data_IF_628212652387
#
_entry.id   IF_628212652387
#
_cell.length_a   1.000
_cell.length_b   1.000
_cell.length_c   1.000
_cell.angle_alpha   90.00
_cell.angle_beta   90.00
_cell.angle_gamma   90.00
#
_symmetry.space_group_name_H-M   'P 1'
#
loop_
_entity.id
_entity.type
_entity.pdbx_description
1 polymer ?
#
# COMPACT_ATOMS: atom_id res chain seq x y z
N UNK A 1 -46.61 -26.57 16.24
CA UNK A 1 -45.58 -26.37 15.58
C UNK A 1 -45.17 -25.27 15.09
N UNK A 2 -43.84 -24.85 15.88
CA UNK A 2 -43.58 -22.92 15.40
C UNK A 2 -41.72 -22.87 15.31
N UNK A 3 -41.42 -23.71 14.44
CA UNK A 3 -40.10 -23.01 14.13
C UNK A 3 -39.93 -22.56 13.22
N UNK A 4 -40.13 -21.44 12.38
CA UNK A 4 -39.96 -20.24 11.59
C UNK A 4 -39.77 -19.27 11.67
N UNK A 5 -38.51 -18.42 12.38
CA UNK A 5 -38.55 -17.23 12.90
C UNK A 5 -36.49 -16.93 13.39
N UNK A 6 -35.85 -18.07 13.06
CA UNK A 6 -34.76 -17.90 13.37
C UNK A 6 -33.56 -17.52 12.48
N UNK A 7 -33.82 -18.03 11.30
CA UNK A 7 -33.02 -18.35 10.16
C UNK A 7 -32.98 -16.81 9.71
N UNK A 8 -32.86 -15.46 10.07
CA UNK A 8 -32.87 -14.03 9.56
C UNK A 8 -31.68 -13.25 10.12
N UNK A 9 -31.40 -13.47 11.04
CA UNK A 9 -30.07 -12.84 11.61
C UNK A 9 -28.60 -13.05 10.89
N UNK A 10 -28.52 -13.70 10.37
CA UNK A 10 -27.29 -14.25 10.19
C UNK A 10 -26.52 -13.49 8.15
N UNK A 11 -27.79 -12.70 7.89
CA UNK A 11 -27.31 -12.23 6.52
C UNK A 11 -26.75 -10.78 6.52
N UNK A 12 -27.50 -9.88 8.05
CA UNK A 12 -26.87 -8.81 8.08
C UNK A 12 -25.13 -9.15 8.44
N UNK A 13 -24.44 -9.61 7.51
CA UNK A 13 -23.38 -10.33 7.61
C UNK A 13 -22.08 -8.86 8.05
N UNK A 14 -21.23 -8.66 9.31
CA UNK A 14 -20.74 -7.81 9.82
C UNK A 14 -19.93 -7.23 8.55
N UNK A 15 -20.27 -5.81 8.20
CA UNK A 15 -19.37 -4.64 7.29
C UNK A 15 -18.68 -4.66 8.39
N UNK A 16 -17.39 -5.43 8.80
CA UNK A 16 -16.25 -5.04 9.59
C UNK A 16 -15.85 -3.57 8.89
N UNK A 17 -16.49 -2.63 9.59
CA UNK A 17 -16.04 -1.27 8.35
C UNK A 17 -13.98 -1.02 8.40
N UNK A 18 -13.43 -1.38 7.55
CA UNK A 18 -12.08 -1.44 7.38
C UNK A 18 -11.57 -0.05 8.22
N UNK A 19 -10.52 0.06 9.20
CA UNK A 19 -10.21 1.07 9.78
C UNK A 19 -9.63 2.78 8.57
N UNK A 20 -9.73 2.42 7.68
CA UNK A 20 -9.53 3.56 6.37
C UNK A 20 -10.42 3.18 5.17
N UNK A 21 -10.14 4.13 4.28
CA UNK A 21 -10.54 3.64 2.85
C UNK A 21 -9.56 3.68 1.69
N UNK A 22 -9.16 3.04 0.84
CA UNK A 22 -7.92 3.37 -0.36
C UNK A 22 -9.10 4.60 -1.36
N UNK A 23 -8.29 5.05 -1.42
CA UNK A 23 -8.49 6.19 -2.45
C UNK A 23 -8.22 5.95 -3.51
N UNK A 24 -7.00 5.51 -4.18
CA UNK A 24 -6.10 5.45 -5.22
C UNK A 24 -4.92 5.14 -4.82
N UNK A 25 -4.79 3.81 -6.02
CA UNK A 25 -3.48 3.32 -6.10
C UNK A 25 -2.79 3.62 -7.81
N UNK A 26 -2.18 4.39 -7.51
CA UNK A 26 -1.15 4.93 -8.74
C UNK A 26 -0.02 3.82 -9.11
N UNK A 27 0.44 3.25 -10.23
CA UNK A 27 1.27 2.69 -10.80
C UNK A 27 2.45 4.04 -11.92
N UNK A 28 3.37 4.34 -11.34
CA UNK A 28 4.12 4.92 -12.59
C UNK A 28 5.30 4.72 -12.69
N UNK A 29 6.23 4.75 -13.89
CA UNK A 29 7.36 4.20 -14.90
C UNK A 29 8.59 5.20 -14.68
N UNK A 30 9.45 5.60 -13.94
CA UNK A 30 10.13 7.07 -14.38
C UNK A 30 11.55 6.41 -14.64
N UNK A 31 12.02 6.86 -15.76
CA UNK A 31 13.14 6.90 -16.35
C UNK A 31 14.53 8.04 -16.11
N UNK A 32 15.29 7.76 -15.63
CA UNK A 32 16.32 8.27 -15.00
C UNK A 32 16.73 9.21 -16.62
N UNK A 33 17.42 10.59 -16.47
CA UNK A 33 17.67 11.14 -17.54
C UNK A 33 19.51 10.58 -18.01
N UNK A 34 19.91 10.29 -16.96
CA UNK A 34 21.48 9.88 -17.13
C UNK A 34 21.27 8.02 -17.50
N UNK A 35 22.97 8.11 -18.51
CA UNK A 35 22.99 6.32 -18.73
C UNK A 35 23.19 5.87 -16.93
N UNK A 36 23.32 6.14 -16.01
CA UNK A 36 23.77 5.78 -14.56
C UNK A 36 22.45 5.85 -13.50
N UNK A 37 21.23 6.79 -13.96
CA UNK A 37 20.17 7.01 -13.30
C UNK A 37 19.26 5.59 -12.85
N UNK A 38 19.48 4.49 -13.65
CA UNK A 38 18.57 3.40 -14.14
C UNK A 38 16.92 3.48 -14.28
N UNK A 39 16.21 2.52 -14.19
CA UNK A 39 14.52 3.05 -14.18
C UNK A 39 13.78 2.91 -12.75
N UNK A 40 12.80 3.33 -12.66
CA UNK A 40 12.19 3.11 -11.31
C UNK A 40 11.12 2.70 -11.79
N UNK A 41 9.91 1.93 -10.84
CA UNK A 41 8.36 1.85 -10.69
C UNK A 41 7.91 2.55 -10.07
N UNK A 42 7.18 3.17 -9.51
CA UNK A 42 6.67 3.85 -8.33
C UNK A 42 5.20 3.68 -8.12
N UNK A 43 4.68 3.01 -7.12
CA UNK A 43 3.68 2.69 -6.24
C UNK A 43 3.46 3.78 -5.37
N UNK A 44 2.28 3.97 -5.77
CA UNK A 44 1.66 5.36 -4.95
C UNK A 44 0.35 5.14 -4.62
N UNK A 45 0.32 4.87 -2.76
CA UNK A 45 -1.09 4.10 -2.21
C UNK A 45 -1.84 6.12 -1.72
N UNK A 46 -2.88 6.40 -1.96
CA UNK A 46 -3.60 7.26 -1.00
C UNK A 46 -5.23 6.66 -0.62
N UNK A 47 -4.69 6.95 0.94
CA UNK A 47 -5.77 6.32 1.49
C UNK A 47 -6.14 7.51 2.61
N UNK A 48 -7.59 7.50 2.96
CA UNK A 48 -8.28 7.87 3.65
C UNK A 48 -8.06 7.40 5.08
N UNK A 49 -7.45 7.95 6.08
CA UNK A 49 -7.46 7.15 7.79
C UNK A 49 -9.04 7.13 8.29
N UNK A 50 -9.93 6.39 8.91
CA UNK A 50 -10.83 6.60 9.51
C UNK A 50 -10.66 6.07 11.63
N UNK A 51 -9.23 5.95 11.19
CA UNK A 51 -8.71 5.88 12.50
C UNK A 51 -7.21 6.45 13.08
N UNK A 52 -6.42 6.81 14.42
CA UNK A 52 -5.84 7.58 13.95
C UNK A 52 -4.41 6.78 14.04
N UNK A 53 -2.85 7.64 14.21
CA UNK A 53 -1.96 6.63 13.84
C UNK A 53 -1.62 5.84 15.25
N UNK A 54 -2.24 6.38 16.25
CA UNK A 54 -2.35 5.64 17.48
C UNK A 54 -2.68 4.19 17.77
N UNK A 55 -3.74 4.13 16.51
CA UNK A 55 -4.48 2.95 16.99
C UNK A 55 -4.39 1.91 15.28
N UNK A 56 -3.74 2.48 14.47
CA UNK A 56 -3.64 2.00 13.06
C UNK A 56 -2.12 2.39 12.92
N UNK A 57 -1.42 1.24 12.14
CA UNK A 57 -0.24 0.97 12.03
C UNK A 57 -0.08 0.59 10.41
N UNK A 58 0.44 1.00 9.58
CA UNK A 58 0.76 0.40 8.32
C UNK A 58 2.66 -0.18 8.62
N UNK A 59 2.54 -1.40 7.94
CA UNK A 59 3.84 -1.92 8.39
C UNK A 59 3.86 -3.03 6.94
N UNK A 60 3.32 -3.10 6.58
CA UNK A 60 3.58 -4.42 5.32
C UNK A 60 3.02 -4.06 3.69
N UNK A 61 3.32 -3.98 2.72
CA UNK A 61 3.09 -3.88 1.60
C UNK A 61 3.60 -5.02 0.80
N UNK A 62 3.02 -6.14 -0.06
CA UNK A 62 2.87 -6.85 -0.94
C UNK A 62 2.45 -6.12 -2.66
N UNK A 63 3.14 -6.38 -3.54
CA UNK A 63 2.66 -6.11 -4.90
C UNK A 63 2.84 -7.11 -5.58
N UNK A 64 2.28 -8.16 -5.80
CA UNK A 64 2.17 -9.44 -6.70
C UNK A 64 2.97 -10.40 -4.93
N UNK A 65 4.13 -10.94 -5.76
CA UNK A 65 5.14 -11.48 -4.35
C UNK A 65 6.01 -10.33 -3.59
N UNK A 66 6.58 -9.40 -4.16
CA UNK A 66 7.63 -8.67 -4.14
C UNK A 66 6.85 -7.91 -2.43
N UNK A 67 7.58 -7.91 -1.39
CA UNK A 67 7.68 -6.95 -0.71
C UNK A 67 8.30 -5.79 -0.11
N UNK A 68 7.55 -4.77 -0.01
CA UNK A 68 8.05 -3.63 0.28
C UNK A 68 7.70 -3.13 1.97
N UNK A 69 8.32 -2.56 2.47
CA UNK A 69 8.66 -2.16 3.82
C UNK A 69 8.03 -0.74 3.36
N UNK A 70 7.02 -0.07 4.62
CA UNK A 70 6.13 1.16 3.86
C UNK A 70 5.98 1.57 5.32
N UNK A 71 6.18 3.29 5.32
CA UNK A 71 5.52 3.83 6.88
C UNK A 71 4.26 4.69 6.21
N UNK A 72 3.75 4.96 6.88
CA UNK A 72 2.23 5.48 6.79
C UNK A 72 2.83 7.42 6.51
N UNK A 73 2.61 8.33 5.82
CA UNK A 73 2.91 10.16 5.94
C UNK A 73 2.21 10.81 5.17
N UNK A 74 2.27 11.47 6.67
CA UNK A 74 0.80 12.80 6.19
C UNK A 74 1.64 14.04 6.05
N UNK A 75 0.88 14.69 4.89
CA UNK A 75 1.65 16.47 4.93
C UNK A 75 -0.20 17.48 5.75
N UNK A 76 0.90 17.77 6.48
CA UNK A 76 -0.15 18.89 7.57
C UNK A 76 -0.03 20.31 6.13
N UNK A 77 -0.83 21.02 7.16
CA UNK A 77 -1.06 22.61 6.39
C UNK A 77 0.06 23.28 5.94
N UNK A 78 1.07 22.96 7.01
CA UNK A 78 2.31 24.07 6.65
C UNK A 78 3.24 23.57 5.84
N UNK A 79 2.81 22.08 5.04
CA UNK A 79 3.59 21.40 4.25
C UNK A 79 4.99 20.63 4.91
N UNK A 80 4.89 20.34 5.88
CA UNK A 80 5.34 19.22 6.89
C UNK A 80 4.95 18.00 6.54
N UNK A 81 5.97 17.51 6.39
CA UNK A 81 5.64 15.73 6.35
C UNK A 81 5.88 15.22 7.87
N UNK A 82 4.70 14.26 8.09
CA UNK A 82 4.98 13.39 9.46
C UNK A 82 4.26 11.97 9.32
N UNK A 83 4.58 10.60 9.86
CA UNK A 83 4.23 10.08 10.19
C UNK A 83 2.87 9.79 11.20
N UNK A 84 2.47 10.87 11.82
CA UNK A 84 1.58 10.77 12.86
C UNK A 84 0.14 11.59 11.70
N UNK A 85 -0.92 10.74 11.59
CA UNK A 85 -2.07 11.66 11.53
C UNK A 85 -3.45 11.09 12.51
N UNK A 86 -4.91 11.77 12.18
CA UNK A 86 -5.86 11.86 12.73
C UNK A 86 -6.87 11.04 11.75
N UNK A 87 -7.84 10.76 12.46
CA UNK A 87 -8.92 10.61 11.94
C UNK A 87 -9.34 11.66 10.53
N UNK A 88 -9.60 11.35 9.45
CA UNK A 88 -10.26 12.03 8.18
C UNK A 88 -8.97 12.44 7.70
N UNK A 89 -7.52 12.18 8.14
CA UNK A 89 -6.73 12.74 7.58
C UNK A 89 -6.18 11.88 6.14
N UNK A 90 -5.65 12.23 5.00
CA UNK A 90 -5.30 12.03 4.09
C UNK A 90 -3.89 11.33 3.95
N UNK A 91 -3.41 9.97 4.22
CA UNK A 91 -1.89 9.51 3.92
C UNK A 91 -1.88 8.67 2.74
N UNK A 92 -0.03 8.50 2.82
CA UNK A 92 0.65 8.62 1.46
C UNK A 92 1.54 6.99 1.97
N UNK A 93 1.49 6.08 1.03
CA UNK A 93 2.03 5.23 1.27
C UNK A 93 2.86 5.23 -0.15
N UNK A 94 4.51 5.02 -0.32
CA UNK A 94 5.26 4.75 -1.22
C UNK A 94 6.01 3.52 -1.66
N UNK A 95 5.68 2.75 -2.58
CA UNK A 95 6.94 1.67 -3.06
C UNK A 95 7.93 2.05 -4.01
N UNK A 96 9.02 1.66 -3.68
CA UNK A 96 9.78 1.87 -5.11
C UNK A 96 10.27 0.76 -5.80
N UNK A 97 10.13 0.42 -6.75
CA UNK A 97 11.07 -0.52 -7.33
C UNK A 97 11.99 -0.15 -8.49
N UNK A 98 13.63 -0.31 -7.99
CA UNK A 98 14.65 0.12 -8.50
C UNK A 98 15.51 -0.57 -9.37
N UNK A 99 15.35 -0.55 -10.72
CA UNK A 99 16.51 -0.61 -11.38
C UNK A 99 17.93 0.09 -11.79
N UNK A 100 18.90 -0.27 -11.68
CA UNK A 100 20.30 0.42 -11.73
C UNK A 100 21.06 -0.43 -12.45
N UNK A 101 22.02 0.40 -13.52
CA UNK A 101 23.10 -0.53 -14.38
C UNK A 101 24.01 -1.05 -13.25
N UNK A 102 24.62 -2.37 -13.84
CA UNK A 102 25.49 -3.02 -13.05
C UNK A 102 27.08 -2.51 -13.90
N UNK A 103 27.99 -3.40 -13.26
CA UNK A 103 29.02 -2.77 -14.20
C UNK A 103 29.70 -3.38 -15.59
N UNK A 104 28.51 -3.33 -16.16
CA UNK A 104 28.46 -4.42 -17.97
C UNK A 104 27.30 -2.82 -18.40
N UNK A 105 26.39 -2.15 -17.43
CA UNK A 105 25.62 -1.38 -17.95
C UNK A 105 24.12 -1.96 -18.15
N UNK A 106 23.87 -2.89 -17.62
CA UNK A 106 22.75 -3.78 -18.14
C UNK A 106 21.76 -3.42 -16.50
N UNK A 107 20.37 -3.29 -16.75
CA UNK A 107 19.84 -2.66 -15.93
C UNK A 107 19.44 -4.28 -14.47
N UNK A 108 19.98 -4.06 -13.71
CA UNK A 108 19.32 -4.82 -12.33
C UNK A 108 18.88 -4.58 -11.45
N UNK A 109 17.86 -5.44 -10.94
CA UNK A 109 17.16 -5.02 -9.98
C UNK A 109 17.71 -4.95 -8.50
N UNK A 110 17.42 -3.46 -8.40
CA UNK A 110 18.06 -3.34 -6.68
C UNK A 110 17.15 -3.88 -5.86
N UNK A 111 17.00 -5.65 -5.03
CA UNK A 111 16.67 -5.96 -4.55
C UNK A 111 16.79 -5.24 -2.92
N UNK A 112 15.35 -5.07 -1.93
CA UNK A 112 15.29 -4.49 -1.00
C UNK A 112 16.51 -5.56 -0.40
N UNK A 113 16.04 -5.35 0.70
CA UNK A 113 17.11 -6.01 1.95
C UNK A 113 16.59 -6.85 2.20
N UNK A 114 14.87 -7.01 2.44
CA UNK A 114 14.14 -7.20 3.52
C UNK A 114 13.22 -8.57 2.57
N UNK A 115 13.33 -9.63 2.84
CA UNK A 115 12.25 -10.59 2.16
C UNK A 115 11.47 -11.29 3.01
N UNK A 116 10.03 -10.84 2.59
CA UNK A 116 8.69 -11.11 3.71
C UNK A 116 8.11 -12.41 2.49
N UNK A 117 7.39 -13.82 2.79
CA UNK A 117 6.70 -14.00 2.03
C UNK A 117 5.12 -14.02 2.58
N UNK A 118 4.62 -13.59 1.44
CA UNK A 118 3.10 -13.24 1.01
C UNK A 118 1.79 -13.76 2.29
N UNK A 119 1.16 -13.59 3.26
CA UNK A 119 0.97 -14.31 4.62
C UNK A 119 -0.59 -15.10 4.11
N UNK A 120 -0.79 -14.44 3.68
CA UNK A 120 -2.03 -15.09 2.66
C UNK A 120 -1.91 -15.20 1.00
N UNK A 121 -2.91 -16.18 0.18
CA UNK A 121 -3.19 -16.31 -1.00
C UNK A 121 -4.28 -14.88 -1.19
N UNK A 122 -3.96 -13.66 -2.10
CA UNK A 122 -4.65 -12.83 -2.61
C UNK A 122 -5.20 -12.61 -3.72
N UNK A 123 -6.56 -12.38 -4.31
CA UNK A 123 -6.63 -11.91 -5.41
C UNK A 123 -6.22 -10.92 -6.34
N UNK A 124 -5.97 -9.88 -5.33
CA UNK A 124 -5.79 -8.23 -5.35
C UNK A 124 -4.44 -8.30 -6.33
N UNK A 125 -3.79 -6.86 -6.76
CA UNK A 125 -3.02 -5.98 -7.16
C UNK A 125 -1.80 -6.28 -6.04
N UNK A 126 -2.24 -5.66 -4.94
CA UNK A 126 -1.27 -5.63 -4.08
C UNK A 126 -2.09 -6.22 -2.48
N UNK A 127 -0.94 -6.21 -1.36
CA UNK A 127 -1.45 -6.53 -0.37
C UNK A 127 -1.05 -5.76 0.50
N UNK A 128 -1.79 -4.61 1.64
CA UNK A 128 -1.71 -4.40 2.97
C UNK A 128 -1.98 -4.95 3.72
N UNK A 129 -0.45 -5.02 4.66
CA UNK A 129 -0.68 -5.64 5.73
C UNK A 129 -0.46 -4.33 7.03
N UNK A 130 -1.27 -4.02 7.60
CA UNK A 130 -1.41 -3.65 9.28
C UNK A 130 -2.15 -4.08 10.58
N UNK A 131 -1.57 -3.28 11.11
CA UNK A 131 -2.29 -2.85 12.29
C UNK A 131 -3.02 -2.38 13.22
N UNK A 132 -4.19 -3.02 13.76
CA UNK A 132 -5.67 -2.61 14.06
C UNK A 132 -5.66 -2.30 15.65
N UNK A 133 -5.17 -1.76 16.46
CA UNK A 133 -5.57 -1.85 18.07
C UNK A 133 -4.45 -3.38 18.10
N UNK A 134 -3.27 -3.31 17.81
CA UNK A 134 -2.14 -4.44 18.03
C UNK A 134 -2.53 -5.79 17.34
N UNK A 135 -3.29 -6.14 16.60
CA UNK A 135 -3.78 -6.79 15.44
C UNK A 135 -3.61 -6.71 14.39
N UNK A 136 -3.09 -8.00 14.09
CA UNK A 136 -2.48 -8.12 12.10
C UNK A 136 -3.33 -8.15 11.27
N UNK A 137 -3.94 -7.47 10.54
CA UNK A 137 -4.58 -7.48 9.49
C UNK A 137 -4.19 -7.13 8.12
N UNK A 138 -4.53 -7.78 7.18
CA UNK A 138 -4.47 -7.55 5.61
C UNK A 138 -5.98 -6.84 5.01
N UNK A 139 -5.36 -5.98 3.62
CA UNK A 139 -6.69 -5.84 2.97
C UNK A 139 -5.87 -5.61 1.50
N UNK A 140 -6.72 -6.42 0.57
CA UNK A 140 -6.23 -6.92 -0.58
C UNK A 140 -6.65 -5.54 -1.18
N UNK A 141 -5.91 -4.80 -2.15
CA UNK A 141 -6.04 -3.58 -3.33
C UNK A 141 -6.42 -4.36 -4.25
N UNK A 142 -7.63 -4.51 -5.04
CA UNK A 142 -8.09 -4.94 -6.24
C UNK A 142 -7.33 -4.40 -7.59
N UNK A 143 -7.37 -3.07 -7.36
CA UNK A 143 -7.07 -2.18 -8.89
C UNK A 143 -5.96 -1.32 -8.56
N UNK A 144 -4.44 -0.87 -9.50
CA UNK A 144 -3.78 -0.16 -9.53
C UNK A 144 -4.01 0.84 -11.18
N UNK A 145 -4.36 1.94 -10.47
CA UNK A 145 -4.00 2.74 -12.16
C UNK A 145 -2.69 3.26 -12.40
N UNK A 146 -2.87 2.51 -14.17
CA UNK A 146 -1.12 3.10 -14.58
C UNK A 146 -1.42 3.98 -15.29
N UNK A 147 -0.34 5.18 -14.95
CA UNK A 147 0.04 6.32 -14.98
C UNK A 147 1.10 6.53 -16.45
N UNK A 148 0.91 7.46 -17.41
CA UNK A 148 1.80 7.86 -18.39
C UNK A 148 3.14 7.86 -17.51
N UNK A 149 4.27 7.15 -18.57
CA UNK A 149 5.57 7.29 -17.54
C UNK A 149 6.37 8.79 -18.21
N UNK A 150 7.47 9.28 -16.91
CA UNK A 150 8.11 9.94 -17.19
C UNK A 150 9.30 9.91 -17.23
N UNK A 151 9.93 10.85 -17.99
CA UNK A 151 11.47 11.06 -18.03
C UNK A 151 11.83 12.22 -17.39
N UNK A 152 12.78 12.02 -16.09
CA UNK A 152 12.86 12.70 -14.81
C UNK A 152 14.36 13.35 -15.55
N UNK A 153 14.64 14.45 -15.87
CA UNK A 153 15.80 15.08 -16.08
C UNK A 153 17.79 14.81 -15.35
#
# INVERSE_FOLDING_TARGET
MKILGFILLFLFGIFFSTPFKVVKVTKQEQMGGRMESGTSTVYLFKIVAKKPSTKLHYEDLWIGTEYYAIEASHQKPDNSITNEFEKGDTIFFQAVRRFLPDDRGDLVLQKSSQIKNVPLEYAGKALIGYKYKEKQHYYAVEDIEVLTDVNLP
#
